data_IF_712661674781
#
_entry.id   IF_712661674781
#
_cell.length_a   1.000
_cell.length_b   1.000
_cell.length_c   1.000
_cell.angle_alpha   90.00
_cell.angle_beta   90.00
_cell.angle_gamma   90.00
#
_symmetry.space_group_name_H-M   'P 1'
#
loop_
_entity.id
_entity.type
_entity.pdbx_description
1 polymer ?
#
# COMPACT_ATOMS: atom_id res chain seq x y z
N UNK A 1 8.51 -23.74 20.34
CA UNK A 1 7.85 -24.50 20.22
C UNK A 1 7.07 -24.72 18.82
N UNK A 2 7.21 -23.57 17.72
CA UNK A 2 7.07 -24.16 16.04
C UNK A 2 7.87 -25.04 15.41
N UNK A 3 9.32 -25.06 15.56
CA UNK A 3 10.05 -25.45 14.89
C UNK A 3 9.88 -27.34 15.12
N UNK A 4 9.46 -27.75 16.41
CA UNK A 4 9.69 -28.85 16.64
C UNK A 4 8.31 -30.08 16.32
N UNK A 5 7.21 -28.86 15.87
CA UNK A 5 5.73 -29.13 15.74
C UNK A 5 5.99 -29.36 14.24
N UNK A 6 6.28 -28.40 13.73
CA UNK A 6 6.35 -28.51 12.27
C UNK A 6 4.94 -27.89 11.43
N UNK A 7 5.35 -28.20 10.18
CA UNK A 7 3.77 -28.20 9.36
C UNK A 7 3.18 -28.69 8.88
N UNK A 8 2.65 -28.84 7.74
CA UNK A 8 1.73 -29.58 7.26
C UNK A 8 2.31 -30.81 6.65
N UNK A 9 3.62 -30.66 6.17
CA UNK A 9 4.50 -31.69 5.79
C UNK A 9 5.50 -32.31 6.95
N UNK A 10 5.13 -32.13 8.47
CA UNK A 10 5.33 -32.76 9.23
C UNK A 10 6.42 -32.15 10.18
N UNK A 11 7.39 -32.54 11.28
CA UNK A 11 8.25 -31.80 12.02
C UNK A 11 9.84 -31.56 11.07
N UNK A 12 9.90 -30.38 11.21
CA UNK A 12 11.25 -29.50 10.54
C UNK A 12 12.66 -30.37 11.19
N UNK A 13 12.11 -31.23 12.53
CA UNK A 13 13.69 -31.45 12.64
C UNK A 13 12.88 -32.87 13.55
N UNK A 14 13.75 -34.01 13.26
CA UNK A 14 14.10 -34.81 13.95
C UNK A 14 15.37 -34.94 14.95
N UNK A 15 15.08 -35.13 16.33
CA UNK A 15 15.63 -35.50 17.39
C UNK A 15 16.30 -36.93 17.27
N UNK A 16 15.74 -37.89 16.83
CA UNK A 16 15.82 -39.29 17.09
C UNK A 16 17.30 -39.80 15.18
N UNK A 17 16.56 -39.05 14.64
CA UNK A 17 17.74 -39.41 12.98
C UNK A 17 18.11 -37.88 12.64
N UNK A 18 18.73 -36.80 13.02
CA UNK A 18 19.20 -35.71 12.72
C UNK A 18 19.58 -35.68 11.28
N UNK A 19 19.99 -36.89 10.76
CA UNK A 19 20.68 -36.70 9.39
C UNK A 19 19.36 -36.54 8.70
N UNK A 20 18.08 -36.70 8.67
CA UNK A 20 16.58 -37.07 8.49
C UNK A 20 15.78 -35.98 8.83
N UNK A 21 16.65 -34.80 9.70
CA UNK A 21 15.77 -33.58 9.75
C UNK A 21 15.07 -33.04 8.20
N UNK A 22 14.24 -32.67 8.02
CA UNK A 22 13.47 -32.15 6.65
C UNK A 22 14.09 -30.51 6.62
N UNK A 23 14.60 -29.98 7.83
CA UNK A 23 16.00 -28.54 7.94
C UNK A 23 17.11 -29.02 7.04
N UNK A 24 17.74 -30.46 7.43
CA UNK A 24 18.84 -30.73 6.62
C UNK A 24 18.90 -31.01 5.39
N UNK A 25 18.14 -31.80 5.08
CA UNK A 25 17.61 -32.74 3.76
C UNK A 25 17.46 -31.46 2.56
N UNK A 26 16.55 -29.95 3.18
CA UNK A 26 16.83 -28.73 2.47
C UNK A 26 17.72 -28.40 1.86
N UNK A 27 18.96 -27.87 3.19
CA UNK A 27 19.99 -27.70 2.61
C UNK A 27 20.95 -28.39 2.13
N UNK A 28 20.72 -29.78 2.05
CA UNK A 28 21.59 -30.41 1.38
C UNK A 28 20.96 -31.01 0.14
N UNK A 29 19.96 -30.21 -0.45
CA UNK A 29 19.26 -30.67 -1.53
C UNK A 29 18.83 -32.25 -2.21
N UNK A 30 18.67 -32.87 -0.45
CA UNK A 30 18.70 -34.53 -1.19
C UNK A 30 17.23 -35.02 -0.86
N UNK A 31 16.86 -36.11 -1.09
CA UNK A 31 15.70 -36.87 -1.13
C UNK A 31 14.42 -35.61 -2.01
N UNK A 32 14.31 -35.59 -2.86
CA UNK A 32 13.90 -34.87 -3.67
C UNK A 32 13.02 -33.66 -3.21
N UNK A 33 14.22 -32.64 -2.18
CA UNK A 33 14.15 -31.34 -1.88
C UNK A 33 14.83 -30.56 -2.58
N UNK A 34 14.43 -29.55 -2.88
CA UNK A 34 14.78 -28.36 -3.22
C UNK A 34 15.91 -27.81 -2.52
N UNK A 35 17.13 -27.97 -2.79
CA UNK A 35 18.55 -26.89 -2.39
C UNK A 35 18.22 -25.35 -1.68
N UNK A 36 18.11 -25.28 -0.13
CA UNK A 36 18.33 -23.87 0.27
C UNK A 36 19.37 -23.78 0.06
N UNK A 37 19.81 -22.40 0.40
CA UNK A 37 19.60 -21.38 -0.44
C UNK A 37 18.94 -21.88 -2.36
N UNK A 38 17.87 -21.38 -2.77
CA UNK A 38 17.58 -21.64 -4.24
C UNK A 38 18.40 -20.92 -5.29
N UNK A 39 19.15 -19.31 -4.76
CA UNK A 39 19.61 -18.97 -5.29
C UNK A 39 20.96 -17.87 -4.36
N UNK A 40 22.03 -18.42 -4.80
CA UNK A 40 23.41 -17.99 -3.58
C UNK A 40 24.17 -19.01 -3.72
N UNK A 41 25.39 -18.87 -2.80
CA UNK A 41 26.21 -20.19 -1.98
C UNK A 41 25.49 -20.63 -1.68
N UNK A 42 25.95 -22.56 -1.57
CA UNK A 42 25.46 -23.66 -1.08
C UNK A 42 26.10 -23.48 0.89
N UNK A 43 25.47 -23.92 1.85
CA UNK A 43 25.98 -23.91 3.48
C UNK A 43 26.81 -24.80 2.66
N UNK A 44 28.38 -24.33 3.50
CA UNK A 44 29.65 -25.54 3.91
C UNK A 44 29.54 -26.57 4.62
N UNK A 45 30.08 -27.55 4.48
CA UNK A 45 29.91 -28.58 5.41
C UNK A 45 30.44 -28.49 6.82
N UNK A 46 31.16 -27.56 7.18
CA UNK A 46 31.36 -26.90 8.28
C UNK A 46 30.17 -26.22 8.71
N UNK A 47 29.31 -25.68 7.92
CA UNK A 47 28.12 -24.92 8.55
C UNK A 47 26.82 -25.96 8.81
N UNK A 48 26.70 -27.20 7.52
CA UNK A 48 26.17 -28.32 8.07
C UNK A 48 25.73 -28.76 9.58
N UNK A 49 27.32 -29.21 9.42
CA UNK A 49 27.97 -30.09 10.63
C UNK A 49 27.72 -29.02 12.19
N UNK A 50 27.53 -27.79 11.87
CA UNK A 50 27.15 -27.23 12.97
C UNK A 50 25.94 -27.06 13.05
N UNK A 51 24.97 -26.97 12.08
CA UNK A 51 23.28 -27.36 12.17
C UNK A 51 22.93 -28.76 12.64
N UNK A 52 23.72 -29.53 12.30
CA UNK A 52 24.05 -31.24 12.73
C UNK A 52 23.56 -31.42 14.39
N UNK A 53 24.76 -30.82 14.68
CA UNK A 53 25.85 -30.61 16.09
C UNK A 53 24.43 -29.65 16.98
N UNK A 54 24.06 -28.75 16.76
CA UNK A 54 22.47 -28.45 17.10
C UNK A 54 21.59 -28.54 17.16
N UNK A 55 21.19 -29.73 16.25
CA UNK A 55 20.36 -30.56 16.20
C UNK A 55 20.13 -31.87 17.27
N UNK A 56 21.34 -32.06 17.25
CA UNK A 56 21.89 -33.32 18.23
C UNK A 56 21.94 -33.01 19.39
N UNK A 57 22.43 -31.62 19.91
CA UNK A 57 21.96 -31.63 21.19
C UNK A 57 21.04 -31.07 21.79
N UNK A 58 19.74 -30.80 20.98
CA UNK A 58 18.36 -30.86 21.21
C UNK A 58 17.68 -29.42 20.57
N UNK A 59 18.47 -29.51 19.85
CA UNK A 59 17.92 -28.19 19.02
C UNK A 59 17.58 -26.83 20.07
N UNK A 60 18.39 -26.37 20.80
CA UNK A 60 17.92 -25.56 22.00
C UNK A 60 17.92 -24.32 21.45
N UNK A 61 17.63 -23.23 21.08
CA UNK A 61 17.46 -21.70 20.89
C UNK A 61 17.88 -20.66 22.14
N UNK A 62 18.74 -20.29 22.38
CA UNK A 62 19.09 -19.63 23.17
C UNK A 62 18.12 -18.15 23.33
N UNK A 63 17.92 -18.01 24.50
CA UNK A 63 16.52 -17.06 25.38
C UNK A 63 16.52 -15.80 24.62
N UNK A 64 18.51 -15.42 24.22
CA UNK A 64 19.21 -14.52 24.06
C UNK A 64 18.53 -14.06 22.64
N UNK A 65 18.25 -14.56 21.57
CA UNK A 65 18.13 -14.72 20.12
C UNK A 65 16.79 -13.99 20.25
N UNK A 66 15.47 -14.31 21.01
CA UNK A 66 14.47 -13.51 21.30
C UNK A 66 14.36 -12.04 21.92
N UNK A 67 15.53 -11.91 22.27
CA UNK A 67 16.22 -10.67 23.23
C UNK A 67 16.55 -10.00 22.26
N UNK A 68 17.31 -10.63 20.99
CA UNK A 68 17.75 -9.49 19.96
C UNK A 68 17.55 -8.72 19.15
N UNK A 69 17.84 -7.34 18.94
CA UNK A 69 17.14 -6.80 18.16
C UNK A 69 17.40 -7.01 17.09
N UNK A 70 17.94 -8.78 16.40
CA UNK A 70 18.87 -8.45 15.04
C UNK A 70 17.80 -8.82 14.13
N UNK A 71 16.49 -8.42 14.51
CA UNK A 71 15.45 -8.13 13.46
C UNK A 71 15.29 -7.09 12.51
N UNK A 72 16.29 -6.08 12.90
CA UNK A 72 15.78 -4.91 12.32
C UNK A 72 16.54 -4.18 11.69
N UNK A 73 18.47 -5.08 11.69
CA UNK A 73 19.22 -4.30 10.42
C UNK A 73 19.54 -5.19 8.94
N UNK A 74 18.41 -6.22 9.21
CA UNK A 74 18.67 -7.03 8.35
C UNK A 74 17.60 -6.95 7.20
N UNK A 75 16.22 -6.11 7.69
CA UNK A 75 15.12 -6.05 6.74
C UNK A 75 15.40 -5.26 5.89
N UNK A 76 16.46 -4.20 5.50
CA UNK A 76 16.89 -3.52 4.52
C UNK A 76 15.15 -2.04 4.04
N UNK A 77 14.52 -2.25 4.61
CA UNK A 77 13.35 -1.74 3.76
C UNK A 77 12.79 -0.72 4.21
N UNK A 78 12.67 0.42 3.45
CA UNK A 78 12.93 1.49 3.15
C UNK A 78 11.80 2.03 4.59
N UNK A 79 10.75 1.44 4.84
CA UNK A 79 10.19 1.56 5.59
C UNK A 79 10.28 1.42 7.02
N UNK A 80 11.33 1.18 7.40
CA UNK A 80 12.30 1.07 8.42
C UNK A 80 13.00 2.14 8.93
N UNK A 81 13.41 2.86 8.06
CA UNK A 81 14.57 3.77 7.63
C UNK A 81 14.13 5.02 8.19
N UNK A 82 14.15 5.77 9.36
CA UNK A 82 13.94 7.15 9.74
C UNK A 82 13.90 8.08 8.35
N UNK A 83 12.70 8.53 8.15
CA UNK A 83 12.69 9.53 7.02
C UNK A 83 13.82 11.19 7.24
N UNK A 84 14.35 10.98 6.33
CA UNK A 84 15.81 12.32 6.57
C UNK A 84 15.56 13.16 5.76
N UNK A 85 14.86 14.60 6.31
CA UNK A 85 15.05 15.89 5.12
C UNK A 85 16.19 15.77 4.35
N UNK A 86 16.21 15.18 3.23
CA UNK A 86 17.20 15.99 2.74
C UNK A 86 17.75 17.62 2.02
N UNK A 87 18.88 17.93 2.11
CA UNK A 87 19.67 19.28 1.85
C UNK A 87 19.07 19.67 0.41
N UNK A 88 17.98 20.58 0.29
CA UNK A 88 17.65 21.38 -1.21
C UNK A 88 19.31 21.73 -1.42
N UNK A 89 18.96 21.41 -3.04
CA UNK A 89 20.27 21.13 -3.86
C UNK A 89 20.05 22.83 -4.48
N UNK A 90 21.69 23.62 -4.28
CA UNK A 90 21.69 24.73 -4.64
C UNK A 90 21.58 25.05 -5.95
N UNK A 91 20.47 25.87 -6.28
CA UNK A 91 21.13 26.35 -8.21
C UNK A 91 21.59 27.50 -8.17
N UNK A 92 21.93 27.21 -9.91
CA UNK A 92 22.78 28.58 -10.21
C UNK A 92 22.17 29.97 -9.95
N UNK A 93 22.64 30.96 -10.45
CA UNK A 93 21.40 32.17 -10.47
C UNK A 93 20.90 32.43 -10.85
N UNK A 94 20.88 32.05 -12.42
CA UNK A 94 20.05 31.93 -13.68
C UNK A 94 19.06 31.02 -13.41
N UNK A 95 19.22 30.45 -12.77
CA UNK A 95 18.23 29.27 -12.62
C UNK A 95 17.41 29.26 -11.23
N UNK A 96 17.71 31.03 -10.31
CA UNK A 96 16.97 31.47 -9.22
C UNK A 96 15.16 31.77 -9.94
N UNK A 97 15.04 32.48 -10.83
CA UNK A 97 13.92 32.83 -11.43
C UNK A 97 12.83 31.63 -11.53
N UNK A 98 12.85 30.41 -11.75
CA UNK A 98 12.31 29.17 -11.74
C UNK A 98 12.15 28.74 -10.18
N UNK A 99 12.21 29.10 -9.34
CA UNK A 99 12.71 28.20 -8.16
C UNK A 99 11.27 29.43 -7.24
N UNK A 100 10.31 28.80 -7.62
CA UNK A 100 8.82 29.09 -6.48
C UNK A 100 8.80 27.95 -5.15
N UNK A 101 9.24 27.13 -5.04
CA UNK A 101 9.53 26.53 -3.43
C UNK A 101 10.73 25.76 -3.72
N UNK A 102 10.93 24.61 -2.61
CA UNK A 102 12.30 23.81 -2.42
C UNK A 102 11.97 22.67 -3.42
N UNK A 103 10.98 22.18 -3.86
CA UNK A 103 10.62 21.05 -5.01
C UNK A 103 11.21 21.18 -5.94
N UNK A 104 10.79 22.63 -6.59
CA UNK A 104 11.53 23.10 -7.94
C UNK A 104 13.11 22.86 -8.11
N UNK A 105 14.09 22.97 -7.06
CA UNK A 105 15.02 22.70 -7.09
C UNK A 105 15.46 21.43 -7.52
N UNK A 106 15.11 20.77 -6.68
CA UNK A 106 15.48 19.30 -7.17
C UNK A 106 14.72 18.56 -8.69
N UNK A 107 13.79 19.33 -9.05
CA UNK A 107 13.49 19.12 -10.63
C UNK A 107 14.29 19.72 -11.51
N UNK A 108 14.90 20.99 -11.06
CA UNK A 108 15.81 21.23 -11.71
C UNK A 108 17.27 21.14 -12.18
N UNK A 109 17.47 20.62 -10.78
CA UNK A 109 18.82 19.65 -10.73
C UNK A 109 18.49 17.97 -11.40
N UNK A 110 17.31 17.31 -11.52
CA UNK A 110 17.06 16.62 -12.39
C UNK A 110 17.14 16.64 -13.91
N UNK A 111 16.50 17.68 -14.46
CA UNK A 111 16.52 18.23 -15.69
C UNK A 111 17.74 18.86 -15.93
N UNK A 112 18.50 19.42 -15.66
CA UNK A 112 19.95 19.99 -15.89
C UNK A 112 20.95 18.30 -16.13
N UNK A 113 20.86 17.58 -14.64
CA UNK A 113 21.70 16.32 -14.96
C UNK A 113 21.21 15.48 -16.02
N UNK A 114 19.84 16.17 -16.86
CA UNK A 114 19.51 14.76 -17.84
C UNK A 114 19.51 15.71 -19.03
N UNK A 115 20.27 17.05 -19.17
CA UNK A 115 20.25 18.11 -20.24
C UNK A 115 18.76 18.70 -20.47
N UNK A 116 17.73 18.25 -20.08
CA UNK A 116 16.70 18.84 -20.08
C UNK A 116 16.40 20.32 -19.27
N UNK A 117 15.12 21.28 -20.34
CA UNK A 117 15.01 22.42 -19.54
C UNK A 117 13.62 22.30 -19.56
N UNK A 118 13.02 23.00 -18.67
CA UNK A 118 11.36 23.53 -18.42
C UNK A 118 10.62 23.56 -19.76
N UNK A 119 9.65 23.13 -19.79
CA UNK A 119 8.75 23.32 -20.90
C UNK A 119 8.24 24.78 -20.59
N UNK A 120 7.78 25.70 -21.24
CA UNK A 120 7.37 26.95 -21.75
C UNK A 120 6.07 26.86 -21.08
N UNK A 121 5.11 27.64 -19.95
CA UNK A 121 4.47 28.08 -19.40
C UNK A 121 3.42 28.15 -20.14
N UNK A 122 2.27 27.18 -20.00
CA UNK A 122 1.26 26.76 -21.26
C UNK A 122 0.05 28.24 -20.98
N UNK A 123 -0.86 28.47 -22.13
CA UNK A 123 -1.72 29.54 -22.20
C UNK A 123 -3.19 29.50 -20.85
N UNK A 124 -3.20 30.75 -20.46
CA UNK A 124 -3.95 30.93 -19.38
C UNK A 124 -5.49 29.90 -19.67
N UNK A 125 -5.81 29.95 -20.99
CA UNK A 125 -6.94 29.12 -21.71
C UNK A 125 -6.69 27.96 -20.78
N UNK A 126 -5.36 26.93 -21.27
CA UNK A 126 -5.25 25.50 -21.32
C UNK A 126 -4.78 25.16 -19.80
N UNK A 127 -4.18 26.16 -18.83
CA UNK A 127 -4.38 26.05 -17.76
C UNK A 127 -5.28 25.92 -16.94
N UNK A 128 -6.30 26.95 -17.07
CA UNK A 128 -7.80 26.47 -16.56
C UNK A 128 -8.47 25.54 -17.56
N UNK A 129 -8.36 24.78 -18.50
CA UNK A 129 -9.04 23.79 -18.93
C UNK A 129 -8.21 22.78 -17.62
N UNK A 130 -7.32 22.60 -17.93
CA UNK A 130 -6.28 21.16 -17.06
C UNK A 130 -7.01 21.56 -15.63
N UNK A 131 -6.95 22.62 -14.63
CA UNK A 131 -7.30 23.07 -13.33
C UNK A 131 -8.63 21.79 -13.22
N UNK A 132 -9.42 22.32 -13.90
CA UNK A 132 -11.09 22.25 -13.71
C UNK A 132 -11.16 20.23 -13.92
N UNK A 133 -10.53 20.45 -15.08
CA UNK A 133 -10.34 18.37 -15.60
C UNK A 133 -10.03 18.26 -14.49
N UNK A 134 -9.16 18.28 -13.78
CA UNK A 134 -7.73 17.40 -12.89
C UNK A 134 -8.49 17.55 -11.12
N UNK A 135 -9.19 18.64 -11.15
CA UNK A 135 -9.49 18.90 -9.65
C UNK A 135 -10.84 18.11 -9.77
N UNK A 136 -11.72 18.63 -10.76
CA UNK A 136 -13.22 18.68 -10.32
C UNK A 136 -13.87 17.60 -11.81
N UNK A 137 -13.00 16.44 -12.19
CA UNK A 137 -13.31 16.28 -13.35
C UNK A 137 -13.83 16.65 -14.65
N UNK A 138 -14.49 17.60 -14.64
CA UNK A 138 -15.59 18.59 -15.53
C UNK A 138 -14.56 19.33 -16.30
N UNK A 139 -15.04 20.02 -17.36
CA UNK A 139 -14.05 20.96 -17.81
C UNK A 139 -14.87 22.09 -17.16
N UNK A 140 -14.26 23.36 -17.95
CA UNK A 140 -14.88 24.85 -17.28
C UNK A 140 -16.25 24.99 -17.82
N UNK A 141 -17.18 25.91 -17.22
CA UNK A 141 -18.06 26.69 -18.49
C UNK A 141 -17.56 27.74 -18.91
N UNK A 142 -18.41 28.15 -19.94
CA UNK A 142 -17.91 29.19 -20.62
C UNK A 142 -17.88 30.62 -19.98
N UNK A 143 -18.91 31.03 -18.83
CA UNK A 143 -18.46 31.92 -18.31
C UNK A 143 -17.15 31.88 -17.18
N UNK A 144 -17.17 30.75 -16.26
CA UNK A 144 -16.14 30.58 -15.34
C UNK A 144 -14.74 30.52 -16.17
N UNK A 145 -14.80 29.91 -17.77
CA UNK A 145 -13.84 30.34 -18.48
C UNK A 145 -13.42 31.87 -18.70
N UNK A 146 -14.14 32.84 -19.00
CA UNK A 146 -14.15 33.96 -19.46
C UNK A 146 -14.12 34.51 -18.35
N UNK A 147 -13.97 34.07 -17.50
CA UNK A 147 -14.06 35.03 -15.61
C UNK A 147 -12.53 35.30 -15.57
N UNK A 148 -12.02 33.62 -15.19
CA UNK A 148 -10.51 33.67 -15.44
C UNK A 148 -10.01 34.33 -16.38
N UNK A 149 -9.94 34.56 -17.57
CA UNK A 149 -9.12 34.94 -19.05
C UNK A 149 -9.20 36.38 -18.33
N UNK A 150 -9.89 36.76 -17.38
CA UNK A 150 -10.39 38.51 -17.79
C UNK A 150 -9.87 38.92 -16.84
N UNK A 151 -9.94 37.64 -15.45
CA UNK A 151 -9.02 38.57 -14.22
C UNK A 151 -7.64 39.25 -14.49
N UNK A 152 -7.08 40.29 -14.32
CA UNK A 152 -5.93 40.86 -14.48
C UNK A 152 -4.90 40.68 -12.77
N UNK A 153 -5.77 39.68 -11.57
CA UNK A 153 -4.98 39.70 -10.53
C UNK A 153 -4.04 38.86 -10.79
N UNK A 154 -2.73 39.20 -10.07
CA UNK A 154 -1.60 38.58 -10.26
C UNK A 154 -1.65 36.97 -9.54
N UNK A 155 -2.62 36.49 -8.84
CA UNK A 155 -2.84 35.76 -7.90
C UNK A 155 -4.36 35.30 -8.74
N UNK A 156 -4.38 35.08 -9.59
CA UNK A 156 -6.01 34.58 -10.53
C UNK A 156 -5.83 32.95 -10.29
N UNK A 157 -4.87 32.84 -10.77
CA UNK A 157 -4.43 30.95 -10.90
C UNK A 157 -4.69 30.72 -9.70
N UNK A 158 -3.92 30.76 -8.35
CA UNK A 158 -3.83 30.67 -7.48
C UNK A 158 -5.48 30.41 -6.57
N UNK A 159 -6.00 31.58 -6.26
CA UNK A 159 -8.01 31.65 -5.95
C UNK A 159 -8.10 30.77 -7.05
N UNK A 160 -7.82 30.40 -7.74
CA UNK A 160 -8.82 29.30 -9.30
C UNK A 160 -8.51 28.12 -8.30
N UNK A 161 -7.31 28.29 -8.46
CA UNK A 161 -6.79 26.19 -7.90
C UNK A 161 -7.52 26.85 -6.06
N UNK A 162 -7.50 27.56 -4.91
CA UNK A 162 -8.73 27.34 -4.01
C UNK A 162 -9.63 27.23 -4.40
N UNK A 163 -10.54 28.20 -5.04
CA UNK A 163 -11.97 27.53 -5.69
C UNK A 163 -12.41 26.25 -5.95
N UNK A 164 -11.80 25.76 -6.96
CA UNK A 164 -11.25 24.48 -7.33
C UNK A 164 -11.31 23.49 -6.06
N UNK A 165 -10.31 23.75 -5.54
CA UNK A 165 -10.49 22.93 -3.74
C UNK A 165 -11.00 22.59 -3.17
N UNK A 166 -11.85 23.75 -2.96
CA UNK A 166 -12.84 24.20 -2.02
C UNK A 166 -14.06 23.63 -2.63
N UNK A 167 -14.57 23.12 -3.93
CA UNK A 167 -15.95 22.30 -4.78
C UNK A 167 -15.69 21.70 -3.88
N UNK A 168 -17.41 20.91 -3.48
CA UNK A 168 -17.85 19.03 -3.50
C UNK A 168 -17.07 18.44 -4.07
N UNK A 169 -17.29 18.65 -6.06
CA UNK A 169 -16.28 18.02 -6.81
C UNK A 169 -15.28 17.67 -6.98
N UNK A 170 -14.58 18.23 -6.03
CA UNK A 170 -13.36 17.80 -5.79
C UNK A 170 -13.16 16.30 -5.10
N UNK A 171 -14.07 16.01 -4.04
CA UNK A 171 -14.21 14.93 -3.58
C UNK A 171 -14.54 14.44 -4.11
N UNK A 172 -15.23 14.50 -4.62
CA UNK A 172 -16.20 13.44 -6.11
C UNK A 172 -14.94 12.96 -7.05
N UNK A 173 -13.87 13.81 -7.44
CA UNK A 173 -13.38 13.27 -8.50
C UNK A 173 -11.68 12.44 -8.08
N UNK A 174 -11.53 12.82 -6.74
CA UNK A 174 -10.27 12.21 -5.63
C UNK A 174 -11.00 10.83 -5.46
N UNK A 175 -12.09 11.13 -4.33
CA UNK A 175 -12.42 9.79 -3.82
C UNK A 175 -12.87 8.22 -5.04
N UNK A 176 -13.16 8.68 -6.06
CA UNK A 176 -13.10 7.60 -7.94
C UNK A 176 -11.86 6.94 -7.86
N UNK A 177 -10.44 7.90 -7.24
CA UNK A 177 -9.22 7.46 -7.43
C UNK A 177 -8.82 6.57 -6.47
N UNK A 178 -9.20 6.87 -5.20
CA UNK A 178 -9.10 5.44 -3.94
C UNK A 178 -10.20 4.71 -4.15
N UNK A 179 -11.48 4.84 -4.78
CA UNK A 179 -12.20 3.41 -5.12
C UNK A 179 -11.72 2.74 -6.05
N UNK A 180 -10.70 2.71 -6.65
CA UNK A 180 -10.22 2.17 -7.61
C UNK A 180 -9.35 1.59 -7.21
N UNK A 181 -8.35 2.37 -6.02
CA UNK A 181 -7.64 1.13 -4.91
C UNK A 181 -8.49 0.39 -4.25
N UNK A 182 -9.17 1.00 -3.13
CA UNK A 182 -10.01 -0.30 -2.37
C UNK A 182 -10.50 -1.20 -3.25
N UNK A 183 -10.54 -1.49 -4.77
CA UNK A 183 -11.19 -2.43 -5.46
C UNK A 183 -12.78 -2.37 -5.54
N UNK A 184 -13.68 -1.08 -5.03
CA UNK A 184 -14.68 -0.63 -4.88
C UNK A 184 -15.88 -1.14 -6.12
N UNK A 185 -17.09 -1.58 -5.55
CA UNK A 185 -17.14 -2.14 -6.81
C UNK A 185 -19.46 -2.45 -5.99
N UNK A 186 -19.94 -1.65 -6.54
CA UNK A 186 -21.71 -1.71 -6.19
C UNK A 186 -22.02 -3.30 -6.48
N UNK A 187 -21.54 -3.63 -6.51
CA UNK A 187 -21.55 -5.73 -6.83
C UNK A 187 -20.39 -6.88 -6.57
N UNK A 188 -20.71 -7.76 -6.74
CA UNK A 188 -19.82 -8.55 -5.82
C UNK A 188 -18.50 -8.64 -6.59
N UNK A 189 -18.42 -9.01 -7.83
CA UNK A 189 -17.17 -8.61 -8.96
C UNK A 189 -16.81 -9.99 -8.75
N UNK A 190 -17.56 -11.34 -8.74
CA UNK A 190 -17.82 -12.67 -8.78
C UNK A 190 -18.59 -13.21 -9.65
N UNK A 191 -18.39 -14.84 -9.76
CA UNK A 191 -19.37 -15.65 -10.49
C UNK A 191 -21.01 -15.67 -9.99
N UNK A 192 -21.14 -14.98 -8.79
CA UNK A 192 -22.77 -15.35 -8.82
C UNK A 192 -22.81 -12.95 -9.02
N UNK A 193 -21.78 -12.26 -8.93
CA UNK A 193 -22.07 -11.10 -9.42
C UNK A 193 -23.15 -10.47 -9.22
N UNK A 194 -23.60 -10.35 -7.63
CA UNK A 194 -24.63 -9.89 -7.03
C UNK A 194 -24.87 -7.91 -6.81
N UNK A 195 -25.68 -7.40 -6.64
CA UNK A 195 -25.45 -6.32 -6.04
C UNK A 195 -25.47 -5.75 -4.33
N UNK A 196 -24.62 -5.12 -4.01
CA UNK A 196 -24.19 -5.01 -3.00
C UNK A 196 -24.91 -3.52 -2.30
N UNK A 197 -26.07 -3.54 -2.01
CA UNK A 197 -26.99 -1.94 -1.57
C UNK A 197 -26.79 -1.24 -0.08
N UNK A 198 -25.60 -1.87 0.12
CA UNK A 198 -25.04 -0.81 1.19
C UNK A 198 -23.26 -0.69 0.99
N UNK A 199 -23.33 -0.81 -0.12
CA UNK A 199 -21.50 -0.10 -0.72
C UNK A 199 -21.76 1.15 -0.34
N UNK A 200 -22.69 1.79 -1.69
CA UNK A 200 -22.40 3.67 -1.06
C UNK A 200 -22.05 4.54 0.34
N UNK A 201 -22.24 4.04 0.97
CA UNK A 201 -22.03 4.46 2.15
C UNK A 201 -20.37 5.21 2.33
N UNK A 202 -19.87 3.95 1.94
CA UNK A 202 -17.85 4.26 2.20
C UNK A 202 -17.74 4.88 1.14
N UNK A 203 -18.09 4.83 -0.77
CA UNK A 203 -18.26 5.92 -1.70
C UNK A 203 -18.45 7.35 -0.69
N UNK A 204 -19.44 7.20 -0.31
CA UNK A 204 -20.02 9.31 0.53
C UNK A 204 -18.99 9.16 1.60
N UNK A 205 -18.12 8.42 2.23
CA UNK A 205 -17.20 8.60 3.30
C UNK A 205 -15.84 8.94 2.54
N UNK A 206 -15.66 8.20 1.57
CA UNK A 206 -14.49 9.35 1.23
C UNK A 206 -14.34 10.45 0.46
N UNK A 207 -15.75 10.91 -0.19
CA UNK A 207 -15.77 11.92 -0.71
C UNK A 207 -15.79 13.32 0.32
N UNK A 208 -16.30 12.88 1.46
CA UNK A 208 -16.47 13.85 2.52
C UNK A 208 -14.69 13.52 2.86
N UNK A 209 -14.03 12.76 3.23
CA UNK A 209 -12.62 12.81 3.86
C UNK A 209 -11.73 13.87 2.95
N UNK A 210 -11.90 13.55 1.32
CA UNK A 210 -11.47 14.51 0.75
C UNK A 210 -11.66 15.56 1.17
N UNK A 211 -13.15 16.09 0.56
CA UNK A 211 -13.74 17.42 0.90
C UNK A 211 -13.21 17.97 2.39
N UNK A 212 -13.25 17.24 3.16
CA UNK A 212 -12.99 17.83 4.70
C UNK A 212 -11.24 18.08 4.85
N UNK A 213 -10.96 17.64 3.63
CA UNK A 213 -8.87 17.15 4.18
C UNK A 213 -8.54 16.64 5.17
N UNK A 214 -9.25 15.82 5.53
CA UNK A 214 -8.83 14.44 6.19
C UNK A 214 -7.19 14.09 6.45
N UNK A 215 -6.86 14.14 8.08
CA UNK A 215 -5.56 14.12 7.98
C UNK A 215 -5.15 12.69 7.32
N UNK A 216 -4.31 12.29 6.61
CA UNK A 216 -3.99 11.21 6.28
C UNK A 216 -3.88 9.73 7.40
N UNK A 217 -3.18 10.42 8.22
CA UNK A 217 -2.85 9.61 9.70
C UNK A 217 -4.66 9.39 10.42
N UNK A 218 -5.56 9.63 9.95
CA UNK A 218 -6.69 9.38 11.03
C UNK A 218 -7.38 8.91 9.91
N UNK A 219 -7.44 8.92 8.44
CA UNK A 219 -8.24 8.55 7.63
C UNK A 219 -7.70 6.91 7.46
N UNK A 220 -6.26 7.03 7.36
CA UNK A 220 -6.04 5.33 7.33
C UNK A 220 -6.11 4.84 8.32
N UNK A 221 -6.27 5.08 9.73
CA UNK A 221 -6.73 4.45 11.08
C UNK A 221 -8.29 3.90 10.56
N UNK A 222 -9.04 5.29 10.46
CA UNK A 222 -10.31 5.01 10.58
C UNK A 222 -10.71 3.46 8.90
N UNK A 223 -9.76 3.53 8.09
CA UNK A 223 -9.83 2.22 7.18
C UNK A 223 -10.05 1.22 7.41
N UNK A 224 -8.44 0.85 8.56
CA UNK A 224 -8.19 -0.34 8.73
C UNK A 224 -9.27 -0.64 9.81
N UNK A 225 -9.26 0.33 11.16
CA UNK A 225 -9.80 -0.60 12.24
C UNK A 225 -10.43 0.60 13.19
N UNK A 226 -11.65 1.27 12.16
CA UNK A 226 -11.82 2.67 12.50
C UNK A 226 -13.56 2.45 13.38
N UNK A 227 -13.76 0.99 13.62
CA UNK A 227 -14.99 0.48 14.35
C UNK A 227 -14.26 0.32 15.84
N UNK A 228 -12.94 0.12 15.96
CA UNK A 228 -12.42 -0.77 17.30
C UNK A 228 -11.75 0.79 17.82
N UNK A 229 -11.25 1.53 16.73
CA UNK A 229 -10.53 2.54 17.55
C UNK A 229 -11.53 4.25 17.39
N UNK A 230 -12.52 3.88 17.00
CA UNK A 230 -13.50 5.55 17.24
C UNK A 230 -14.94 4.91 17.04
N UNK A 231 -15.39 3.78 18.19
CA UNK A 231 -16.55 2.84 17.73
C UNK A 231 -17.76 4.17 18.19
N UNK A 232 -17.64 5.61 18.77
CA UNK A 232 -18.66 6.48 18.79
C UNK A 232 -19.05 7.10 17.81
N UNK A 233 -17.90 6.96 16.36
CA UNK A 233 -18.09 7.80 15.25
C UNK A 233 -18.38 6.91 14.19
N UNK A 234 -20.09 7.05 13.79
CA UNK A 234 -20.19 6.38 12.90
C UNK A 234 -19.71 6.44 11.51
N UNK A 235 -18.82 7.46 11.00
CA UNK A 235 -17.95 7.04 9.74
C UNK A 235 -16.89 7.04 9.89
N UNK A 236 -16.00 6.71 11.12
CA UNK A 236 -15.38 5.66 11.48
C UNK A 236 -15.32 4.22 10.71
N UNK A 237 -16.62 3.73 11.45
CA UNK A 237 -17.37 2.31 11.45
C UNK A 237 -17.83 2.43 9.27
N UNK A 238 -18.31 3.05 9.10
CA UNK A 238 -18.47 3.45 7.57
C UNK A 238 -16.92 2.99 6.86
N UNK A 239 -15.93 3.86 7.12
CA UNK A 239 -14.70 4.04 6.98
C UNK A 239 -13.94 1.77 6.92
N UNK A 240 -14.21 1.12 7.49
CA UNK A 240 -14.10 -0.05 7.12
C UNK A 240 -14.53 -0.92 6.26
N UNK A 241 -15.61 -0.08 5.43
CA UNK A 241 -16.08 -0.65 4.42
C UNK A 241 -14.75 -0.79 3.46
N UNK A 242 -13.61 -0.36 3.85
CA UNK A 242 -12.66 -0.67 2.81
C UNK A 242 -11.89 -2.15 2.99
N UNK A 243 -12.07 -2.92 4.04
CA UNK A 243 -11.54 -4.14 4.11
C UNK A 243 -12.92 -5.15 3.51
N UNK A 244 -14.13 -4.55 3.02
CA UNK A 244 -15.06 -5.38 2.69
C UNK A 244 -15.22 -5.27 1.18
N UNK A 245 -14.49 -3.68 0.31
CA UNK A 245 -14.82 -3.32 -0.54
C UNK A 245 -14.23 -4.31 -1.72
N UNK A 246 -13.65 -4.86 -1.64
CA UNK A 246 -12.79 -6.07 -2.89
C UNK A 246 -13.84 -7.39 -2.79
N UNK A 247 -13.57 -8.10 -4.09
CA UNK A 247 -14.24 -8.82 -4.73
C UNK A 247 -14.83 -9.80 -3.07
N UNK A 248 -16.46 -10.87 -3.38
CA UNK A 248 -16.40 -11.27 -2.40
C UNK A 248 -17.15 -12.34 -3.23
N UNK A 249 -16.58 -13.83 -3.05
CA UNK A 249 -16.65 -15.11 -3.22
C UNK A 249 -18.00 -15.47 -2.71
N UNK A 250 -19.62 -15.23 -3.25
CA UNK A 250 -20.59 -15.89 -2.49
C UNK A 250 -20.92 -17.24 -2.62
N UNK A 251 -20.58 -17.75 -3.82
CA UNK A 251 -20.40 -19.51 -3.77
C UNK A 251 -19.59 -20.23 -2.89
N UNK A 252 -18.06 -19.59 -2.85
CA UNK A 252 -17.41 -20.10 -1.98
C UNK A 252 -17.94 -20.11 -0.43
N UNK A 253 -18.08 -18.34 -0.15
CA UNK A 253 -18.28 -18.08 1.29
C UNK A 253 -19.44 -18.22 1.70
N UNK A 254 -20.67 -18.56 0.80
CA UNK A 254 -22.43 -18.62 1.44
C UNK A 254 -22.85 -20.04 0.86
N UNK A 255 -22.55 -20.59 -0.24
CA UNK A 255 -23.75 -22.02 -0.56
C UNK A 255 -22.38 -23.32 0.00
N UNK A 256 -21.17 -23.12 -0.13
CA UNK A 256 -20.58 -24.43 0.14
C UNK A 256 -20.59 -25.06 1.94
N UNK A 257 -20.99 -25.90 2.13
CA UNK A 257 -20.45 -26.25 3.63
C UNK A 257 -19.81 -25.97 4.53
N UNK A 258 -19.71 -25.41 5.75
CA UNK A 258 -19.08 -24.81 6.74
C UNK A 258 -17.61 -25.16 6.57
N UNK A 259 -17.65 -26.80 6.56
CA UNK A 259 -16.78 -27.81 7.51
C UNK A 259 -15.38 -28.52 6.40
N UNK A 260 -15.48 -27.69 4.95
CA UNK A 260 -15.32 -28.47 3.35
C UNK A 260 -13.91 -27.57 3.42
N UNK A 261 -13.21 -28.22 2.64
CA UNK A 261 -12.17 -27.90 2.45
C UNK A 261 -11.94 -26.74 1.40
N UNK A 262 -12.49 -26.96 0.27
CA UNK A 262 -13.26 -25.84 -0.71
C UNK A 262 -13.69 -24.34 0.28
N UNK A 263 -14.41 -24.30 1.48
CA UNK A 263 -15.15 -23.36 2.39
C UNK A 263 -13.94 -22.69 2.61
N UNK A 264 -12.58 -23.43 3.97
CA UNK A 264 -11.44 -22.86 4.02
C UNK A 264 -10.83 -22.22 3.17
N UNK A 265 -10.69 -22.88 1.64
CA UNK A 265 -10.00 -22.41 0.83
C UNK A 265 -10.25 -20.84 0.31
N UNK A 266 -11.78 -20.72 -0.12
CA UNK A 266 -12.16 -19.90 0.01
C UNK A 266 -11.92 -18.59 1.13
N UNK A 267 -12.09 -19.17 2.13
CA UNK A 267 -11.84 -17.82 3.54
C UNK A 267 -10.27 -17.26 3.63
N UNK A 268 -9.50 -18.70 3.05
CA UNK A 268 -7.91 -17.97 3.38
C UNK A 268 -7.54 -17.27 2.05
N UNK A 269 -8.33 -17.21 0.69
CA UNK A 269 -8.30 -16.37 -0.13
C UNK A 269 -8.66 -15.10 0.17
N UNK A 270 -10.03 -14.86 0.67
CA UNK A 270 -10.59 -13.96 1.05
C UNK A 270 -9.83 -12.79 2.10
N UNK A 271 -9.22 -13.63 2.77
CA UNK A 271 -8.42 -13.13 3.44
C UNK A 271 -6.83 -12.24 2.96
N UNK A 272 -6.35 -13.45 2.22
CA UNK A 272 -5.21 -13.10 1.63
C UNK A 272 -5.27 -11.75 0.78
N UNK A 273 -6.52 -11.88 0.31
CA UNK A 273 -6.62 -10.44 -0.68
C UNK A 273 -6.85 -9.09 0.16
N UNK A 274 -7.88 -9.10 1.30
CA UNK A 274 -8.17 -7.99 2.06
C UNK A 274 -6.28 -7.84 2.66
N UNK A 275 -5.85 -8.53 2.84
CA UNK A 275 -4.34 -7.98 3.63
C UNK A 275 -3.33 -8.40 2.52
N UNK A 276 -3.23 -8.50 1.22
CA UNK A 276 -2.69 -7.88 0.02
C UNK A 276 -3.01 -6.44 -0.34
N UNK A 277 -4.39 -6.03 -0.12
CA UNK A 277 -4.74 -4.66 -0.53
C UNK A 277 -4.10 -3.86 0.32
N UNK A 278 -4.63 -4.12 1.46
CA UNK A 278 -4.53 -3.34 2.73
C UNK A 278 -2.40 -2.72 2.35
N UNK A 279 -1.45 -3.86 2.39
CA UNK A 279 -0.15 -3.55 2.22
C UNK A 279 0.06 -3.13 1.13
N UNK A 280 -0.35 -3.25 -0.01
CA UNK A 280 -0.30 -2.68 -1.06
C UNK A 280 -0.49 -1.23 -0.98
N UNK A 281 -1.83 -1.02 -0.89
CA UNK A 281 -2.07 0.48 -0.37
C UNK A 281 -1.72 1.25 0.43
N UNK A 282 -1.31 0.67 1.71
CA UNK A 282 -0.75 1.69 2.74
C UNK A 282 1.05 1.54 2.85
N UNK A 283 1.24 0.66 2.53
CA UNK A 283 3.02 0.25 2.46
C UNK A 283 3.51 -0.16 1.28
N UNK A 284 2.93 0.01 0.35
CA UNK A 284 3.67 -0.13 -0.95
C UNK A 284 4.24 1.09 -1.49
#
# INVERSE_FOLDING_TARGET
>A
MGIKKGGLSGPIINLKTPEESSLILHVKGAKDFERMPPKGDALTAIQIQKLLSWIIHGAVIPSEIFNSKSGSESLGGWSFVPIKSPSVPLQPKEAMPLVRNPIDSFILEKLRANGLKPSPEADKRILARRLFINLTGLPPTPSELLAFLDDADPNAYEKLVDRLLASTRYGERWARHWLDVAHYADSHGQDQDRFRPNAWPYRDYLIQSFNDDKPYGRFLREQIAGDVLYPEDPMAVVATGFLAAGPWDESGLRDINENSIDRQIARNLDRDDIVASTMTTFAG
#
